data_IF_630837831562
#
_entry.id   IF_630837831562
#
_cell.length_a   1.000
_cell.length_b   1.000
_cell.length_c   1.000
_cell.angle_alpha   90.00
_cell.angle_beta   90.00
_cell.angle_gamma   90.00
#
_symmetry.space_group_name_H-M   'P 1'
#
loop_
_entity.id
_entity.type
_entity.pdbx_description
1 polymer ?
#
# COMPACT_ATOMS: atom_id res chain seq x y z
N UNK A 1 -4.84 8.58 -24.24
CA UNK A 1 -4.24 8.40 -23.25
C UNK A 1 -4.66 8.37 -21.78
N UNK A 2 -4.52 7.71 -20.96
CA UNK A 2 -5.20 7.45 -19.46
C UNK A 2 -3.83 7.75 -18.34
N UNK A 3 -3.91 8.68 -17.53
CA UNK A 3 -3.00 8.60 -16.47
C UNK A 3 -3.24 7.75 -14.97
N UNK A 4 -2.97 6.75 -14.92
CA UNK A 4 -3.25 6.21 -13.32
C UNK A 4 -2.32 6.07 -12.71
N UNK A 5 -2.59 6.61 -11.40
CA UNK A 5 -1.42 7.07 -10.44
C UNK A 5 -1.97 6.78 -8.93
N UNK A 6 -1.25 6.36 -7.55
CA UNK A 6 -2.03 6.21 -6.25
C UNK A 6 -2.39 7.42 -5.81
N UNK A 7 -1.68 8.47 -5.73
CA UNK A 7 -2.16 10.13 -5.36
C UNK A 7 -1.00 10.75 -4.60
N UNK A 8 -1.29 12.30 -4.79
CA UNK A 8 -0.41 12.76 -4.01
C UNK A 8 0.70 12.96 -3.04
N UNK A 9 -0.06 11.91 -1.99
CA UNK A 9 1.13 11.09 -1.13
C UNK A 9 1.55 10.29 -0.85
N UNK A 10 1.98 9.62 -2.36
CA UNK A 10 2.72 8.59 -2.67
C UNK A 10 3.74 9.61 -4.03
N UNK A 11 2.80 10.14 -4.97
CA UNK A 11 3.91 10.59 -5.79
C UNK A 11 3.75 11.61 -6.43
N UNK A 12 4.51 12.90 -4.81
CA UNK A 12 3.41 14.42 -5.07
C UNK A 12 4.26 15.02 -5.80
N UNK A 13 5.37 14.78 -6.90
CA UNK A 13 5.78 14.94 -7.88
C UNK A 13 5.12 14.91 -9.34
N UNK A 14 4.30 14.11 -9.42
CA UNK A 14 3.11 14.21 -10.05
C UNK A 14 2.06 15.24 -10.30
N UNK A 15 2.19 15.52 -8.91
CA UNK A 15 0.59 16.35 -8.58
C UNK A 15 0.30 17.36 -10.00
N UNK A 16 1.65 18.05 -9.92
CA UNK A 16 1.71 19.39 -10.78
C UNK A 16 1.70 18.69 -12.43
N UNK A 17 2.06 17.67 -13.23
CA UNK A 17 1.82 17.42 -14.01
C UNK A 17 0.30 16.89 -14.45
N UNK A 18 -0.44 16.04 -13.85
CA UNK A 18 -1.75 15.96 -13.70
C UNK A 18 -2.39 16.40 -13.48
N UNK A 19 -2.26 17.98 -12.83
CA UNK A 19 -3.31 18.66 -12.56
C UNK A 19 -4.10 19.27 -14.05
N UNK A 20 -2.97 19.36 -14.90
CA UNK A 20 -3.21 19.54 -16.00
C UNK A 20 -3.93 19.05 -17.27
N UNK A 21 -4.33 17.56 -16.61
CA UNK A 21 -5.14 16.96 -17.56
C UNK A 21 -6.59 16.68 -17.31
N UNK A 22 -7.19 16.52 -18.00
CA UNK A 22 -8.85 16.72 -17.73
C UNK A 22 -9.11 15.40 -17.24
N UNK A 23 -10.13 15.48 -15.63
CA UNK A 23 -10.39 14.90 -15.06
C UNK A 23 -10.79 13.22 -15.86
N UNK A 24 -11.26 13.35 -16.81
CA UNK A 24 -11.56 11.92 -17.72
C UNK A 24 -10.16 11.19 -18.11
N UNK A 25 -9.39 12.05 -18.29
CA UNK A 25 -7.87 11.19 -18.65
C UNK A 25 -6.80 10.84 -17.20
N UNK A 26 -7.84 11.23 -16.46
CA UNK A 26 -6.60 10.21 -14.96
C UNK A 26 -7.71 9.82 -14.30
N UNK A 27 -6.80 8.63 -13.57
CA UNK A 27 -7.61 7.82 -11.92
C UNK A 27 -6.53 8.19 -11.27
N UNK A 28 -6.73 8.85 -9.71
CA UNK A 28 -6.23 9.00 -8.71
C UNK A 28 -6.72 7.59 -7.50
N UNK A 29 -5.68 6.83 -7.50
CA UNK A 29 -6.27 5.66 -6.79
C UNK A 29 -6.70 5.96 -5.54
N UNK A 30 -6.16 6.48 -4.29
CA UNK A 30 -6.52 6.99 -3.21
C UNK A 30 -8.18 7.86 -3.23
N UNK A 31 -8.27 8.30 -3.94
CA UNK A 31 -9.48 9.35 -4.11
C UNK A 31 -10.97 8.39 -4.95
N UNK A 32 -10.81 7.28 -5.16
CA UNK A 32 -11.85 6.31 -5.67
C UNK A 32 -13.01 5.87 -4.80
N UNK A 33 -14.00 6.45 -4.84
CA UNK A 33 -14.67 6.00 -3.70
C UNK A 33 -14.80 4.85 -3.06
N UNK A 34 -14.97 3.54 -3.94
CA UNK A 34 -14.62 2.40 -3.22
C UNK A 34 -13.35 1.87 -2.61
N UNK A 35 -12.37 3.21 -3.35
CA UNK A 35 -10.98 2.92 -2.19
C UNK A 35 -10.93 3.50 -0.68
N UNK A 36 -11.19 4.82 -0.66
CA UNK A 36 -11.19 5.67 0.25
C UNK A 36 -11.98 4.85 1.21
N UNK A 37 -12.72 4.21 1.83
CA UNK A 37 -13.14 3.14 3.03
C UNK A 37 -12.23 2.35 3.17
N UNK A 38 -11.44 1.86 2.44
CA UNK A 38 -10.58 0.52 2.76
C UNK A 38 -9.49 1.02 3.01
N UNK A 39 -8.81 2.81 2.89
CA UNK A 39 -7.38 2.97 3.35
C UNK A 39 -7.16 2.82 5.11
N UNK A 40 -6.04 2.03 5.00
CA UNK A 40 -5.60 1.96 6.46
C UNK A 40 -4.80 3.20 6.98
N UNK A 41 -4.86 3.63 7.78
CA UNK A 41 -3.94 4.62 8.84
C UNK A 41 -2.26 4.03 9.02
N UNK A 42 -1.76 4.92 8.51
CA UNK A 42 -0.36 4.74 8.84
C UNK A 42 -0.02 4.14 10.18
N UNK A 43 0.75 3.56 10.31
CA UNK A 43 1.33 3.05 11.68
C UNK A 43 2.02 4.07 12.36
N UNK A 44 2.09 5.12 12.54
CA UNK A 44 3.36 5.85 13.25
C UNK A 44 3.07 5.58 14.39
N UNK A 45 3.95 5.53 15.47
CA UNK A 45 3.96 4.92 16.73
C UNK A 45 3.03 6.21 17.45
N UNK A 46 2.21 5.85 17.98
CA UNK A 46 1.86 6.69 19.42
C UNK A 46 1.49 5.95 20.43
N UNK A 47 2.99 5.21 20.89
CA UNK A 47 3.00 4.40 22.05
C UNK A 47 4.67 5.10 22.92
N UNK A 48 4.71 6.36 22.70
CA UNK A 48 5.26 7.42 23.67
C UNK A 48 5.05 8.57 24.18
N UNK A 49 4.34 8.15 25.21
CA UNK A 49 4.01 8.78 26.10
C UNK A 49 5.02 9.36 26.90
N UNK A 50 6.00 10.48 26.36
CA UNK A 50 7.06 11.76 26.93
C UNK A 50 7.10 12.63 25.99
N UNK A 51 6.68 13.60 27.02
CA UNK A 51 6.83 14.98 26.69
C UNK A 51 8.11 15.04 26.39
N UNK A 52 8.77 15.22 24.97
CA UNK A 52 9.90 16.17 24.78
C UNK A 52 9.66 16.95 23.42
N UNK A 53 9.99 18.80 23.95
CA UNK A 53 9.45 19.56 23.00
C UNK A 53 11.11 19.73 22.29
N UNK A 54 11.48 19.49 20.98
CA UNK A 54 12.47 19.64 20.75
C UNK A 54 12.21 19.98 18.87
N UNK A 55 12.44 21.31 18.37
CA UNK A 55 12.69 21.01 16.64
C UNK A 55 13.65 20.53 16.16
N UNK A 56 13.36 19.77 15.04
CA UNK A 56 14.15 19.30 13.79
C UNK A 56 14.02 18.66 12.72
N UNK A 57 13.96 19.83 11.72
CA UNK A 57 14.27 18.85 10.36
C UNK A 57 12.58 18.61 9.69
N UNK A 58 12.90 19.09 8.40
CA UNK A 58 11.84 18.94 6.80
C UNK A 58 11.46 17.28 7.03
N UNK A 59 10.74 16.75 7.84
CA UNK A 59 10.06 15.57 7.64
C UNK A 59 8.73 15.45 6.66
N UNK A 60 8.96 14.80 5.83
CA UNK A 60 8.36 14.94 4.75
C UNK A 60 6.53 13.90 5.41
N UNK A 61 5.74 14.68 5.67
CA UNK A 61 4.61 14.33 6.27
C UNK A 61 4.24 12.58 5.19
N UNK A 62 4.94 12.09 5.46
CA UNK A 62 3.90 10.58 5.29
C UNK A 62 2.20 11.19 5.46
N UNK A 63 1.33 11.26 4.22
CA UNK A 63 -0.05 11.08 4.67
C UNK A 63 -0.75 10.29 5.97
N UNK A 64 -1.99 10.40 6.38
CA UNK A 64 -2.86 9.92 7.21
C UNK A 64 -3.04 8.17 6.70
N UNK A 65 -2.89 8.05 5.65
CA UNK A 65 -2.91 6.70 5.39
C UNK A 65 -1.56 5.83 4.46
N UNK A 66 -1.67 4.25 5.12
CA UNK A 66 -0.88 3.71 3.96
C UNK A 66 -1.13 3.38 2.47
N UNK A 67 -0.17 4.00 1.79
CA UNK A 67 -0.93 4.22 0.70
C UNK A 67 0.24 2.93 -0.47
N UNK A 68 0.36 1.91 0.01
CA UNK A 68 0.72 0.85 -0.69
C UNK A 68 -0.41 0.16 -1.08
N UNK A 69 -1.17 0.31 -1.64
CA UNK A 69 -2.62 0.20 -1.87
C UNK A 69 -2.40 -1.13 -2.84
N UNK A 70 -1.52 -1.10 -3.28
CA UNK A 70 -1.32 -2.48 -4.13
C UNK A 70 -1.24 -3.66 -4.02
N UNK A 71 -0.95 -3.53 -2.44
CA UNK A 71 -0.84 -4.89 -1.52
C UNK A 71 -2.12 -5.50 -1.24
N UNK A 72 -3.28 -5.00 -0.97
CA UNK A 72 -4.56 -5.16 -0.85
C UNK A 72 -5.75 -5.93 -2.35
N UNK A 73 -5.82 -6.93 -2.27
CA UNK A 73 -6.14 -7.72 -3.30
C UNK A 73 -7.71 -6.66 -3.75
N UNK A 74 -8.31 -6.41 -2.72
CA UNK A 74 -9.51 -5.44 -2.67
C UNK A 74 -9.43 -4.43 -3.19
N UNK A 75 -8.38 -3.48 -3.48
CA UNK A 75 -8.09 -2.16 -3.32
C UNK A 75 -7.70 -2.45 -5.16
N UNK A 76 -6.86 -3.29 -5.54
CA UNK A 76 -6.27 -3.61 -6.75
C UNK A 76 -7.16 -4.36 -7.52
N UNK A 77 -8.70 -4.70 -7.16
CA UNK A 77 -9.55 -4.81 -7.91
C UNK A 77 -11.00 -3.65 -8.48
N UNK A 78 -10.47 -2.76 -7.10
CA UNK A 78 -11.31 -1.69 -7.09
C UNK A 78 -10.90 -0.59 -8.33
N UNK A 79 -9.49 -0.66 -8.56
CA UNK A 79 -8.40 -0.07 -9.25
C UNK A 79 -8.50 -0.40 -10.43
N UNK A 80 -9.25 -1.49 -10.75
CA UNK A 80 -9.17 -2.05 -12.09
C UNK A 80 -10.30 -2.26 -12.94
N UNK A 81 -11.12 -2.00 -11.82
CA UNK A 81 -13.09 -1.70 -12.21
C UNK A 81 -12.75 -0.28 -12.62
N UNK A 82 -12.07 0.88 -11.89
CA UNK A 82 -12.07 2.17 -12.33
C UNK A 82 -11.37 2.55 -13.86
N UNK A 83 -10.15 1.88 -13.51
CA UNK A 83 -9.11 1.72 -15.22
C UNK A 83 -10.15 1.21 -16.28
N UNK A 84 -10.83 0.44 -16.19
CA UNK A 84 -11.74 -0.38 -17.01
C UNK A 84 -12.60 1.01 -17.82
N UNK A 85 -13.46 1.53 -16.29
CA UNK A 85 -14.70 2.21 -16.67
C UNK A 85 -13.99 3.50 -17.92
N UNK A 86 -12.86 3.80 -17.32
CA UNK A 86 -12.13 5.27 -18.19
C UNK A 86 -12.02 4.92 -19.23
N UNK A 87 -10.81 3.55 -19.42
CA UNK A 87 -10.40 3.31 -20.88
C UNK A 87 -11.89 2.66 -21.77
N UNK A 88 -13.08 2.56 -21.17
CA UNK A 88 -14.42 2.38 -22.07
C UNK A 88 -14.64 3.79 -22.57
N UNK A 89 -14.63 4.58 -21.67
CA UNK A 89 -15.11 6.18 -22.26
C UNK A 89 -14.16 6.40 -22.90
N UNK A 90 -12.94 6.44 -23.14
CA UNK A 90 -11.51 6.91 -24.27
C UNK A 90 -11.74 6.04 -25.31
N UNK A 91 -11.85 4.59 -25.26
CA UNK A 91 -12.07 3.94 -26.45
C UNK A 91 -12.77 3.05 -26.35
N UNK A 92 -14.15 3.35 -26.20
CA UNK A 92 -15.49 2.44 -26.75
C UNK A 92 -15.09 1.31 -27.93
N UNK A 93 -14.49 1.79 -29.16
CA UNK A 93 -14.25 0.96 -29.73
C UNK A 93 -13.70 -0.81 -29.22
N UNK A 94 -12.80 -0.67 -28.27
CA UNK A 94 -11.80 -1.68 -27.48
C UNK A 94 -13.09 -2.03 -26.72
N UNK A 95 -14.40 -1.79 -26.46
CA UNK A 95 -15.22 -2.16 -25.14
C UNK A 95 -14.71 -3.74 -24.90
N UNK A 96 -14.83 -4.67 -25.75
CA UNK A 96 -15.39 -6.31 -25.81
C UNK A 96 -13.69 -6.39 -25.09
N UNK A 97 -12.69 -6.16 -25.94
CA UNK A 97 -11.47 -6.40 -25.04
C UNK A 97 -11.37 -6.07 -23.97
N UNK A 98 -11.51 -4.91 -23.14
CA UNK A 98 -11.46 -4.35 -22.03
C UNK A 98 -12.00 -4.69 -20.77
N UNK A 99 -13.67 -5.07 -21.48
CA UNK A 99 -14.32 -6.19 -20.57
C UNK A 99 -13.99 -7.73 -20.44
N UNK A 100 -13.70 -8.34 -21.43
CA UNK A 100 -12.67 -9.62 -21.34
C UNK A 100 -11.12 -9.41 -20.33
N UNK A 101 -10.90 -8.16 -20.59
CA UNK A 101 -9.42 -8.43 -19.81
C UNK A 101 -9.68 -7.59 -18.31
N UNK A 102 -10.94 -7.57 -18.00
CA UNK A 102 -10.87 -6.63 -16.83
C UNK A 102 -11.62 -8.13 -15.76
N UNK A 103 -12.66 -8.90 -16.77
CA UNK A 103 -12.76 -10.49 -16.51
C UNK A 103 -11.58 -11.32 -16.04
N UNK A 104 -10.83 -11.34 -16.87
CA UNK A 104 -9.83 -12.25 -16.92
C UNK A 104 -8.34 -11.45 -15.84
N UNK A 105 -8.34 -10.43 -15.51
CA UNK A 105 -7.76 -10.24 -14.36
C UNK A 105 -8.62 -10.57 -13.04
N UNK A 106 -9.78 -10.14 -12.53
CA UNK A 106 -10.59 -10.41 -11.69
C UNK A 106 -10.13 -11.67 -11.21
N UNK A 107 -10.43 -12.79 -12.24
CA UNK A 107 -9.95 -14.17 -11.93
C UNK A 107 -8.62 -14.98 -11.55
N UNK A 108 -7.88 -13.98 -12.22
CA UNK A 108 -6.29 -14.12 -12.10
C UNK A 108 -6.51 -13.85 -10.59
N UNK A 109 -6.96 -12.44 -10.25
CA UNK A 109 -6.57 -11.83 -9.19
C UNK A 109 -7.16 -13.09 -7.78
N UNK A 110 -8.17 -13.73 -7.80
CA UNK A 110 -9.32 -14.55 -7.16
C UNK A 110 -8.58 -15.22 -6.99
N UNK A 111 -7.80 -16.50 -8.27
CA UNK A 111 -6.65 -17.72 -8.01
C UNK A 111 -5.59 -17.00 -7.49
N UNK A 112 -4.54 -16.17 -7.52
CA UNK A 112 -3.34 -15.43 -6.57
C UNK A 112 -3.74 -15.40 -5.41
N UNK A 113 -4.87 -14.84 -5.16
CA UNK A 113 -5.19 -14.62 -3.32
C UNK A 113 -5.26 -15.79 -2.54
N UNK A 114 -6.43 -17.08 -3.49
CA UNK A 114 -6.31 -18.03 -2.94
C UNK A 114 -4.89 -18.92 -3.19
N UNK A 115 -4.32 -19.16 -3.67
CA UNK A 115 -2.60 -19.47 -4.39
C UNK A 115 -1.91 -19.05 -2.16
N UNK A 116 -1.87 -17.91 -2.74
CA UNK A 116 -0.73 -16.70 -1.72
C UNK A 116 -1.38 -17.18 0.12
N UNK A 117 -2.58 -17.05 -0.34
CA UNK A 117 -3.50 -18.01 1.27
C UNK A 117 -2.78 -19.49 1.49
N UNK A 118 -2.99 -19.87 0.95
CA UNK A 118 -2.62 -21.49 1.33
C UNK A 118 -1.32 -21.66 1.07
N UNK A 119 0.00 -20.95 0.63
CA UNK A 119 1.27 -21.26 0.88
C UNK A 119 1.58 -20.61 2.07
N UNK A 120 0.61 -18.82 2.63
CA UNK A 120 1.05 -18.55 3.74
C UNK A 120 0.09 -19.30 4.79
N UNK A 121 -0.60 -20.05 4.49
CA UNK A 121 -1.32 -20.53 5.85
C UNK A 121 -0.58 -20.72 7.49
N UNK A 122 0.49 -22.06 6.65
CA UNK A 122 1.43 -22.60 7.65
C UNK A 122 2.44 -21.34 8.64
N UNK A 123 2.25 -20.22 7.84
CA UNK A 123 3.00 -18.83 8.72
C UNK A 123 2.12 -18.22 9.39
N UNK A 124 1.08 -18.17 9.45
CA UNK A 124 -0.05 -17.24 10.58
C UNK A 124 0.50 -17.49 11.89
N UNK A 125 0.19 -16.66 12.53
CA UNK A 125 0.87 -16.15 14.25
C UNK A 125 2.32 -16.57 14.12
N UNK A 126 3.43 -16.60 13.53
CA UNK A 126 4.39 -16.21 13.39
C UNK A 126 5.28 -14.81 13.21
N UNK A 127 6.22 -14.59 14.01
CA UNK A 127 6.26 -13.16 13.89
C UNK A 127 7.70 -13.31 13.21
N UNK A 128 7.46 -11.70 12.68
CA UNK A 128 8.55 -11.92 11.44
C UNK A 128 8.72 -10.11 11.37
N UNK A 129 10.22 -9.69 10.78
CA UNK A 129 10.42 -7.99 10.60
C UNK A 129 10.28 -7.64 9.17
N UNK A 130 10.00 -6.94 8.69
CA UNK A 130 10.32 -6.24 7.26
C UNK A 130 11.33 -5.12 6.95
N UNK A 131 11.81 -4.75 6.09
CA UNK A 131 12.72 -3.75 5.84
C UNK A 131 12.23 -2.25 5.99
N UNK A 132 10.87 -2.03 5.55
CA UNK A 132 9.62 -0.80 5.74
C UNK A 132 8.30 -1.09 5.87
N UNK A 133 7.57 -0.15 6.30
CA UNK A 133 6.06 -0.48 6.48
C UNK A 133 5.69 -0.53 5.64
N UNK A 134 5.41 -1.51 4.95
CA UNK A 134 4.81 -1.36 3.55
C UNK A 134 3.47 -2.33 3.43
N UNK A 135 3.50 -3.32 4.40
CA UNK A 135 2.91 -4.50 4.09
C UNK A 135 1.41 -4.45 4.81
N UNK A 136 1.14 -3.95 5.71
CA UNK A 136 -0.18 -3.76 6.36
C UNK A 136 -0.99 -4.06 5.49
N UNK A 137 -1.49 -3.61 4.41
CA UNK A 137 -3.31 -4.84 3.19
C UNK A 137 -2.57 -5.84 3.25
N UNK A 138 -1.69 -6.49 3.00
CA UNK A 138 -1.23 -7.75 2.69
C UNK A 138 -0.95 -8.49 4.06
N UNK A 139 -1.02 -7.98 5.44
CA UNK A 139 -0.97 -8.78 6.73
C UNK A 139 -2.26 -8.72 6.78
N UNK A 140 -3.12 -8.09 6.85
CA UNK A 140 -4.26 -7.91 6.79
C UNK A 140 -5.40 -8.74 6.04
N UNK A 141 -4.83 -9.19 5.08
CA UNK A 141 -5.51 -9.69 4.02
C UNK A 141 -5.26 -11.31 4.56
N UNK A 142 -3.87 -11.52 4.83
CA UNK A 142 -3.71 -13.26 5.11
C UNK A 142 -2.90 -13.38 6.57
N UNK A 143 -3.36 -12.66 7.18
CA UNK A 143 -3.44 -12.75 8.73
C UNK A 143 -1.94 -13.18 9.18
N UNK A 144 -1.08 -12.39 8.44
CA UNK A 144 0.24 -12.37 9.22
C UNK A 144 0.59 -11.63 10.48
N UNK A 145 1.60 -11.59 10.77
CA UNK A 145 1.56 -11.08 12.75
C UNK A 145 3.10 -9.91 12.38
N UNK A 146 3.64 -9.37 11.71
CA UNK A 146 4.87 -8.76 11.84
C UNK A 146 4.58 -8.22 13.12
N UNK A 147 6.44 -8.14 13.82
CA UNK A 147 7.01 -7.64 15.01
C UNK A 147 7.63 -6.52 14.70
N UNK A 148 7.52 -5.60 13.33
CA UNK A 148 7.97 -4.60 13.24
C UNK A 148 8.67 -4.39 12.18
N UNK A 149 9.35 -3.12 11.76
CA UNK A 149 10.16 -2.66 10.85
C UNK A 149 11.50 -1.87 10.97
N UNK A 150 12.26 -1.88 10.31
CA UNK A 150 13.37 -1.47 10.43
C UNK A 150 13.74 -0.15 10.08
N UNK A 151 12.66 0.34 8.67
CA UNK A 151 12.93 1.79 8.94
C UNK A 151 11.69 2.42 8.30
N UNK A 152 10.94 3.16 8.44
CA UNK A 152 9.38 4.11 7.78
C UNK A 152 9.41 4.46 6.44
N UNK A 153 10.81 4.97 6.48
CA UNK A 153 11.11 5.72 4.73
C UNK A 153 12.99 4.72 4.78
N UNK A 154 12.58 3.97 3.58
CA UNK A 154 13.69 3.60 2.50
C UNK A 154 14.76 4.63 2.62
N UNK A 155 14.22 5.55 2.27
CA UNK A 155 15.74 6.70 1.61
C UNK A 155 16.44 7.05 3.34
N UNK A 156 16.15 6.87 4.14
CA UNK A 156 16.30 7.03 5.63
C UNK A 156 17.01 5.75 6.81
N UNK A 157 18.22 6.04 6.72
CA UNK A 157 19.16 4.93 7.29
C UNK A 157 18.57 4.65 8.91
N UNK A 158 17.72 3.29 9.38
CA UNK A 158 18.01 3.53 10.99
C UNK A 158 19.23 3.76 12.11
N UNK A 159 18.94 3.84 12.65
CA UNK A 159 19.79 4.85 13.62
C UNK A 159 20.17 3.41 14.38
N UNK A 160 21.72 3.21 15.62
CA UNK A 160 22.14 2.31 15.89
C UNK A 160 21.14 2.05 17.34
N UNK A 161 20.57 2.68 17.96
CA UNK A 161 19.34 2.35 18.84
C UNK A 161 18.12 1.37 18.36
N UNK A 162 17.91 1.71 17.33
CA UNK A 162 16.47 1.51 16.53
C UNK A 162 17.11 -0.14 16.20
N UNK A 163 18.55 -0.36 15.57
CA UNK A 163 18.72 -1.78 15.10
C UNK A 163 19.04 -2.40 16.66
N UNK A 164 19.99 -2.03 17.78
CA UNK A 164 19.98 -2.44 19.14
C UNK A 164 18.14 -2.87 19.61
N UNK A 165 17.22 -2.24 19.85
CA UNK A 165 16.18 -2.96 19.71
C UNK A 165 15.72 -4.20 18.90
N UNK A 166 16.18 -3.85 17.47
CA UNK A 166 15.25 -4.59 16.28
C UNK A 166 16.07 -6.28 17.08
N UNK A 167 17.86 -6.25 16.75
CA UNK A 167 18.38 -7.45 17.39
C UNK A 167 17.82 -8.00 18.33
N UNK A 168 17.77 -7.35 20.03
CA UNK A 168 17.10 -7.92 20.80
C UNK A 168 15.74 -8.29 20.79
N UNK A 169 14.73 -8.10 20.24
CA UNK A 169 13.71 -8.88 19.83
C UNK A 169 13.56 -10.04 18.88
N UNK A 170 14.85 -9.61 17.80
CA UNK A 170 15.12 -10.66 17.22
C UNK A 170 15.45 -12.27 17.86
N UNK A 171 16.28 -11.64 19.10
CA UNK A 171 17.10 -12.97 20.03
C UNK A 171 16.07 -13.35 21.00
N UNK A 172 15.07 -12.25 21.58
CA UNK A 172 14.38 -13.00 22.71
C UNK A 172 13.13 -13.93 22.04
N UNK A 173 12.30 -13.37 20.60
CA UNK A 173 11.23 -13.64 20.38
C UNK A 173 11.10 -14.97 19.07
N UNK A 174 12.45 -15.65 18.73
CA UNK A 174 12.21 -16.56 18.03
C UNK A 174 11.73 -16.19 16.92
N UNK A 175 12.35 -15.29 16.12
CA UNK A 175 11.92 -15.13 14.83
C UNK A 175 12.14 -15.71 13.89
N UNK A 176 11.68 -16.45 13.44
CA UNK A 176 12.73 -17.40 12.42
C UNK A 176 12.75 -17.24 10.77
#
# INVERSE_FOLDING_TARGET
DLVVWVGPEMEAFMQKPVSKLPGAKQVTIAQLEDVKPLLMKSIHGDDDDHDHAEKSDEDHHHGDFNMHLWLSPEIARATAVAIHGKLVELMPQSRAKLDANLKDFEAQLASTETQVGNELAPLKGKGYFVFHDAYGYFEKQFGLTPLGHFTVNPEIQPGAQRLHEIRTQLVEQKAT
#
